data_IF_396389842172
#
_entry.id   IF_396389842172
#
_cell.length_a   1.000
_cell.length_b   1.000
_cell.length_c   1.000
_cell.angle_alpha   90.00
_cell.angle_beta   90.00
_cell.angle_gamma   90.00
#
_symmetry.space_group_name_H-M   'P 1'
#
loop_
_entity.id
_entity.type
_entity.pdbx_description
1 polymer ?
#
# COMPACT_ATOMS: atom_id res chain seq x y z
N UNK A 1 -28.73 1.60 -35.57
CA UNK A 1 -28.21 2.98 -35.00
C UNK A 1 -26.46 3.23 -35.39
N UNK A 2 -26.30 2.88 -36.61
CA UNK A 2 -24.78 2.98 -36.65
C UNK A 2 -24.31 4.50 -37.35
N UNK A 3 -23.46 5.14 -36.70
CA UNK A 3 -22.59 5.95 -36.75
C UNK A 3 -21.56 6.07 -37.60
N UNK A 4 -21.78 5.79 -39.13
CA UNK A 4 -20.63 6.70 -40.07
C UNK A 4 -19.62 7.24 -39.45
N UNK A 5 -18.63 7.02 -39.23
CA UNK A 5 -17.13 7.91 -39.49
C UNK A 5 -16.86 8.30 -40.66
N UNK A 6 -17.30 9.52 -41.68
CA UNK A 6 -17.06 10.06 -42.08
C UNK A 6 -15.72 11.10 -42.08
N UNK A 7 -14.47 9.76 -42.13
CA UNK A 7 -13.33 10.76 -42.49
C UNK A 7 -13.47 11.67 -43.74
N UNK A 8 -12.99 13.02 -43.57
CA UNK A 8 -12.78 14.37 -45.03
C UNK A 8 -11.82 13.22 -45.43
N UNK A 9 -12.11 13.65 -47.18
CA UNK A 9 -11.36 13.18 -48.12
C UNK A 9 -9.62 14.32 -47.77
N UNK A 10 -8.88 12.96 -47.75
CA UNK A 10 -7.18 13.69 -47.37
C UNK A 10 -7.07 14.12 -48.85
N UNK A 11 -7.27 15.73 -49.22
CA UNK A 11 -6.82 16.41 -49.72
C UNK A 11 -5.12 16.44 -50.57
N UNK A 12 -4.85 15.50 -51.52
CA UNK A 12 -3.65 16.22 -51.60
C UNK A 12 -3.78 17.21 -52.64
N UNK A 13 -2.83 18.40 -51.85
CA UNK A 13 -2.52 19.59 -52.57
C UNK A 13 -1.22 19.47 -53.47
N UNK A 14 -2.17 18.81 -54.42
CA UNK A 14 -1.09 18.64 -56.01
C UNK A 14 -1.16 20.24 -57.06
N UNK A 15 -1.02 21.34 -55.76
CA UNK A 15 -0.33 22.62 -56.62
C UNK A 15 1.10 22.43 -57.15
N UNK A 16 1.27 22.83 -58.26
CA UNK A 16 3.01 22.64 -58.87
C UNK A 16 3.37 23.76 -57.88
N UNK A 17 3.94 23.62 -56.50
CA UNK A 17 4.66 24.51 -55.72
C UNK A 17 6.56 24.31 -56.54
N UNK A 18 6.94 25.51 -56.93
CA UNK A 18 8.02 25.46 -57.74
C UNK A 18 9.47 25.56 -56.50
N UNK A 19 9.24 24.23 -56.11
CA UNK A 19 10.25 23.85 -55.33
C UNK A 19 11.27 23.71 -55.14
N UNK A 20 12.02 25.52 -54.46
CA UNK A 20 13.33 25.68 -54.25
C UNK A 20 14.42 24.27 -54.42
N UNK A 21 15.08 24.02 -55.03
CA UNK A 21 15.88 22.94 -54.27
C UNK A 21 16.69 23.28 -53.02
N UNK A 22 16.16 22.46 -52.10
CA UNK A 22 16.88 22.35 -50.74
C UNK A 22 15.42 23.20 -49.38
N UNK A 23 14.58 23.85 -50.23
CA UNK A 23 13.51 24.95 -49.17
C UNK A 23 12.43 23.42 -48.04
N UNK A 24 12.83 22.51 -48.49
CA UNK A 24 12.43 21.60 -46.97
C UNK A 24 13.67 21.61 -46.19
N UNK A 25 14.60 21.82 -46.39
CA UNK A 25 16.36 21.50 -45.68
C UNK A 25 16.06 22.39 -45.20
N UNK A 26 16.35 23.79 -45.09
CA UNK A 26 16.01 25.11 -44.71
C UNK A 26 15.11 25.24 -44.00
N UNK A 27 13.86 25.15 -44.27
CA UNK A 27 12.64 24.77 -43.03
C UNK A 27 12.76 23.96 -42.39
N UNK A 28 13.49 22.85 -42.58
CA UNK A 28 13.73 21.40 -41.59
C UNK A 28 14.94 22.10 -39.99
N UNK A 29 15.89 22.99 -40.56
CA UNK A 29 16.85 23.66 -39.89
C UNK A 29 16.63 24.99 -39.19
N UNK A 30 15.58 25.39 -39.35
CA UNK A 30 15.05 26.89 -38.90
C UNK A 30 13.92 26.20 -37.78
N UNK A 31 13.28 25.00 -37.80
CA UNK A 31 12.49 24.32 -36.91
C UNK A 31 13.80 23.99 -35.49
N UNK A 32 14.66 23.15 -35.93
CA UNK A 32 16.14 22.91 -35.09
C UNK A 32 16.28 24.01 -34.10
N UNK A 33 17.14 24.80 -35.31
CA UNK A 33 17.66 26.44 -34.51
C UNK A 33 16.18 27.02 -34.03
N UNK A 34 15.48 26.91 -34.21
CA UNK A 34 13.91 27.59 -33.40
C UNK A 34 14.19 26.93 -31.34
N UNK A 35 14.39 25.17 -31.51
CA UNK A 35 14.26 24.90 -30.35
C UNK A 35 15.26 25.07 -29.48
N UNK A 36 16.94 24.81 -30.56
CA UNK A 36 18.08 25.07 -30.03
C UNK A 36 18.01 26.40 -29.19
N UNK A 37 17.30 27.41 -28.97
CA UNK A 37 17.08 28.61 -28.53
C UNK A 37 15.39 28.60 -26.97
N UNK A 38 14.93 27.62 -27.30
CA UNK A 38 13.87 27.62 -26.44
C UNK A 38 15.01 27.44 -25.05
N UNK A 39 14.47 27.58 -23.84
CA UNK A 39 14.75 26.88 -22.40
C UNK A 39 14.93 25.65 -22.40
N UNK A 40 15.42 24.58 -21.86
CA UNK A 40 15.61 23.31 -21.47
C UNK A 40 14.36 22.91 -20.48
N UNK A 41 13.70 22.18 -20.85
CA UNK A 41 12.64 21.41 -19.98
C UNK A 41 13.23 20.19 -19.00
N UNK A 42 14.02 19.96 -19.03
CA UNK A 42 15.22 18.92 -18.66
C UNK A 42 15.13 19.30 -16.95
N UNK A 43 14.49 18.01 -16.30
CA UNK A 43 14.49 18.44 -14.49
C UNK A 43 15.80 17.49 -14.31
N UNK A 44 16.85 18.15 -13.46
CA UNK A 44 18.32 17.90 -13.24
C UNK A 44 17.72 16.70 -12.36
N UNK A 45 18.06 15.67 -11.89
CA UNK A 45 17.97 14.29 -11.23
C UNK A 45 19.29 14.04 -10.83
N UNK A 46 19.29 13.96 -9.75
CA UNK A 46 18.73 13.56 -8.37
C UNK A 46 18.23 15.20 -7.52
N UNK A 47 19.07 16.39 -7.95
CA UNK A 47 18.54 17.64 -7.57
C UNK A 47 17.70 18.29 -7.29
N UNK A 48 16.45 18.18 -8.24
CA UNK A 48 15.07 18.06 -8.78
C UNK A 48 14.45 16.84 -9.27
N UNK A 49 13.30 16.74 -7.96
CA UNK A 49 12.94 15.78 -7.86
C UNK A 49 11.41 15.73 -8.20
N UNK A 50 10.85 15.17 -9.27
CA UNK A 50 9.64 15.12 -10.31
C UNK A 50 8.38 15.18 -9.09
N UNK A 51 7.91 16.45 -9.59
CA UNK A 51 6.20 16.29 -8.60
C UNK A 51 5.44 15.12 -9.00
N UNK A 52 5.32 14.41 -8.33
CA UNK A 52 4.17 13.25 -8.26
C UNK A 52 2.86 13.05 -7.59
N UNK A 53 2.03 13.35 -8.46
CA UNK A 53 0.43 13.14 -8.12
C UNK A 53 -0.02 12.74 -7.16
N UNK A 54 -0.83 12.96 -5.98
CA UNK A 54 -0.90 11.80 -4.97
C UNK A 54 -1.69 10.16 -5.00
N UNK A 55 -2.09 10.45 -6.39
CA UNK A 55 -2.52 9.02 -6.97
C UNK A 55 -1.05 7.75 -7.45
N UNK A 56 -0.33 8.83 -7.39
CA UNK A 56 0.96 8.12 -7.61
C UNK A 56 1.03 6.75 -7.43
N UNK A 57 1.30 5.45 -8.25
CA UNK A 57 1.79 4.01 -8.11
C UNK A 57 3.35 3.83 -7.65
N UNK A 58 3.59 3.90 -6.45
CA UNK A 58 4.98 3.88 -6.11
C UNK A 58 5.15 2.22 -5.72
N UNK A 59 5.80 2.15 -3.93
CA UNK A 59 5.75 1.12 -3.38
C UNK A 59 4.79 0.73 -2.95
N UNK A 60 4.44 -0.86 -2.58
CA UNK A 60 3.16 -1.15 -2.06
C UNK A 60 3.37 -1.15 -0.35
N UNK A 61 2.53 -0.24 0.27
CA UNK A 61 3.29 -0.04 2.04
C UNK A 61 1.77 -1.17 2.62
N UNK A 62 2.17 -1.85 3.54
CA UNK A 62 1.49 -2.78 4.40
C UNK A 62 1.15 -2.34 5.86
N UNK A 63 0.03 -2.11 6.13
CA UNK A 63 -0.18 -2.04 7.50
C UNK A 63 -0.92 -3.20 8.20
N UNK A 64 0.17 -4.17 9.05
CA UNK A 64 0.08 -5.31 9.17
C UNK A 64 -1.40 -5.55 10.62
N UNK A 65 -1.75 -4.73 11.30
CA UNK A 65 -2.66 -4.47 12.13
C UNK A 65 -4.10 -4.82 11.42
N UNK A 66 -4.04 -4.54 9.91
CA UNK A 66 -5.48 -4.35 9.16
C UNK A 66 -5.71 -5.38 8.96
N UNK A 67 -4.29 -6.76 8.43
CA UNK A 67 -4.17 -7.88 7.46
C UNK A 67 -5.32 -8.99 7.98
N UNK A 68 -6.35 -9.43 7.76
CA UNK A 68 -7.45 -10.29 8.37
C UNK A 68 -6.64 -11.77 7.86
N UNK A 69 -5.84 -11.65 6.73
CA UNK A 69 -5.19 -13.22 5.92
C UNK A 69 -6.65 -13.48 5.54
N UNK A 70 -7.45 -12.56 4.50
CA UNK A 70 -8.26 -13.11 3.79
C UNK A 70 -8.13 -13.71 2.39
N UNK A 71 -6.56 -14.17 1.97
CA UNK A 71 -6.12 -13.91 1.00
C UNK A 71 -6.99 -13.78 -0.38
N UNK A 72 -8.02 -12.21 -0.69
CA UNK A 72 -8.40 -11.77 -1.48
C UNK A 72 -7.16 -11.25 -2.83
N UNK A 73 -6.03 -10.52 -1.90
CA UNK A 73 -5.06 -9.89 -1.90
C UNK A 73 -4.17 -11.04 -3.58
N UNK A 74 -3.67 -11.99 -2.89
CA UNK A 74 -3.09 -12.89 -3.37
C UNK A 74 -3.52 -13.88 -4.65
N UNK A 75 -4.87 -13.82 -4.70
CA UNK A 75 -5.80 -14.65 -5.67
C UNK A 75 -5.96 -13.72 -6.48
N UNK A 76 -6.40 -12.43 -6.65
CA UNK A 76 -6.44 -11.94 -7.32
C UNK A 76 -5.49 -11.47 -8.18
N UNK A 77 -4.20 -11.16 -7.39
CA UNK A 77 -3.05 -10.74 -8.50
C UNK A 77 -2.74 -11.15 -9.34
N UNK A 78 -2.49 -10.37 -10.30
CA UNK A 78 -2.73 -11.67 -12.34
C UNK A 78 -1.20 -11.84 -11.94
N UNK A 79 -0.20 -11.73 -11.17
CA UNK A 79 0.97 -12.38 -11.59
C UNK A 79 1.48 -13.50 -10.60
N UNK A 80 0.91 -13.20 -9.52
CA UNK A 80 0.20 -13.97 -8.27
C UNK A 80 2.18 -14.04 -7.59
N UNK A 81 2.12 -12.71 -7.22
CA UNK A 81 3.42 -12.13 -6.78
C UNK A 81 3.89 -11.79 -5.60
N UNK A 82 2.21 -12.40 -4.78
CA UNK A 82 2.65 -12.30 -3.37
C UNK A 82 2.14 -13.60 -2.82
N UNK A 83 3.22 -13.88 -1.76
CA UNK A 83 2.99 -14.70 -0.32
C UNK A 83 2.65 -14.65 0.62
N UNK A 84 1.45 -15.49 1.22
CA UNK A 84 1.06 -15.25 2.63
C UNK A 84 0.82 -16.68 3.13
N UNK A 85 1.40 -16.54 5.02
CA UNK A 85 1.48 -17.75 5.38
C UNK A 85 0.63 -17.43 7.00
N UNK A 86 0.26 -18.49 7.40
CA UNK A 86 -1.02 -17.80 8.21
C UNK A 86 -1.28 -19.07 9.44
N UNK A 87 -1.47 -18.89 10.57
CA UNK A 87 -1.74 -19.87 11.42
C UNK A 87 -3.36 -19.56 12.39
N UNK A 88 -4.02 -20.43 12.82
CA UNK A 88 -5.25 -20.25 13.55
C UNK A 88 -4.87 -20.11 15.02
N UNK A 89 -5.23 -19.45 15.92
CA UNK A 89 -5.05 -19.03 16.96
C UNK A 89 -6.67 -19.55 17.76
N UNK A 90 -6.54 -20.14 18.83
CA UNK A 90 -7.76 -20.12 19.43
C UNK A 90 -8.36 -19.42 20.48
N UNK A 91 -8.88 -18.18 20.06
CA UNK A 91 -9.17 -17.26 21.22
C UNK A 91 -10.24 -17.86 22.00
N UNK A 92 -10.30 -18.03 24.09
CA UNK A 92 -10.82 -17.88 24.54
C UNK A 92 -12.39 -17.70 24.72
N UNK A 93 -13.48 -18.47 24.84
CA UNK A 93 -14.60 -17.91 24.61
C UNK A 93 -15.19 -16.82 26.27
N UNK A 94 -15.58 -16.01 26.26
CA UNK A 94 -16.33 -15.39 27.56
C UNK A 94 -17.10 -16.56 28.08
N UNK A 95 -17.40 -16.42 29.01
CA UNK A 95 -18.63 -17.57 29.44
C UNK A 95 -19.71 -18.06 28.98
N UNK A 96 -19.48 -18.98 28.73
CA UNK A 96 -21.10 -20.09 28.21
C UNK A 96 -20.77 -19.78 26.41
N UNK A 97 -19.75 -18.96 26.02
CA UNK A 97 -19.35 -18.97 24.16
C UNK A 97 -18.98 -19.83 23.47
N UNK A 98 -18.81 -20.05 22.18
CA UNK A 98 -18.14 -21.28 21.61
C UNK A 98 -16.75 -20.33 21.24
N UNK A 99 -15.50 -20.97 21.34
CA UNK A 99 -14.16 -20.84 21.44
C UNK A 99 -14.58 -20.50 19.47
N UNK A 100 -14.02 -19.05 19.47
CA UNK A 100 -13.44 -18.38 17.96
C UNK A 100 -12.14 -18.59 17.71
N UNK A 101 -11.75 -19.47 16.22
CA UNK A 101 -10.71 -19.22 15.53
C UNK A 101 -10.37 -17.79 14.76
N UNK A 102 -9.22 -16.97 15.18
CA UNK A 102 -8.98 -15.99 14.65
C UNK A 102 -7.53 -16.23 13.84
N UNK A 103 -7.58 -15.99 12.42
CA UNK A 103 -6.35 -16.36 11.69
C UNK A 103 -4.86 -14.89 12.22
N UNK A 104 -3.66 -15.45 12.03
CA UNK A 104 -2.62 -14.69 12.62
C UNK A 104 -1.67 -14.67 11.33
N UNK A 105 -1.26 -13.59 11.07
CA UNK A 105 -0.26 -13.29 9.63
C UNK A 105 0.90 -13.62 10.18
N UNK A 106 1.72 -14.67 10.01
CA UNK A 106 3.14 -14.81 10.02
C UNK A 106 3.65 -14.35 8.87
N UNK A 107 3.49 -14.56 7.59
CA UNK A 107 4.46 -14.18 6.24
C UNK A 107 3.15 -13.44 5.24
N UNK A 108 4.04 -12.61 5.06
CA UNK A 108 3.41 -11.42 3.92
C UNK A 108 4.53 -10.97 3.29
N UNK A 109 4.48 -11.40 1.53
CA UNK A 109 5.94 -11.04 1.06
C UNK A 109 5.36 -10.56 -0.27
N UNK A 110 6.10 -9.57 -0.77
CA UNK A 110 6.01 -9.41 -2.16
C UNK A 110 6.85 -9.27 -3.15
N UNK A 111 6.91 -10.14 -4.30
CA UNK A 111 7.78 -10.27 -4.72
C UNK A 111 8.01 -8.95 -6.06
N UNK A 112 8.37 -7.66 -5.81
CA UNK A 112 8.83 -6.52 -6.63
C UNK A 112 9.25 -6.89 -8.07
N UNK A 113 10.09 -8.31 -8.52
CA UNK A 113 10.65 -8.38 -9.66
C UNK A 113 9.30 -9.03 -10.82
N UNK A 114 8.22 -9.29 -9.94
CA UNK A 114 7.01 -9.79 -10.47
C UNK A 114 6.12 -8.62 -10.65
N UNK A 115 6.18 -8.16 -9.46
CA UNK A 115 4.85 -6.88 -9.45
C UNK A 115 4.79 -6.31 -11.03
N UNK A 116 3.66 -6.10 -11.52
CA UNK A 116 3.39 -4.83 -12.54
C UNK A 116 2.66 -3.72 -12.43
N UNK A 117 2.44 -3.72 -10.71
CA UNK A 117 1.78 -2.46 -10.20
C UNK A 117 0.47 -2.27 -10.29
N UNK A 118 -0.35 -2.94 -11.07
CA UNK A 118 -1.54 -2.81 -11.40
C UNK A 118 -2.61 -2.07 -10.38
N UNK A 119 -2.05 -2.41 -9.01
CA UNK A 119 -3.27 -1.93 -7.89
C UNK A 119 -4.31 -2.33 -7.56
N UNK A 120 -4.79 -3.80 -8.49
CA UNK A 120 -5.11 -4.95 -7.96
C UNK A 120 -5.80 -5.27 -6.11
N UNK A 121 -4.70 -5.39 -6.22
CA UNK A 121 -4.29 -6.19 -4.58
C UNK A 121 -4.93 -5.22 -3.43
N UNK A 122 -4.90 -3.67 -3.97
CA UNK A 122 -5.44 -2.46 -2.71
C UNK A 122 -6.42 -2.43 -2.97
N UNK A 123 -7.00 -2.90 -3.98
CA UNK A 123 -8.55 -2.21 -4.19
C UNK A 123 -9.88 -3.40 -4.02
N UNK A 124 -8.97 -4.65 -3.84
CA UNK A 124 -10.01 -6.06 -3.64
C UNK A 124 -9.46 -6.09 -1.84
N UNK A 125 -8.51 -5.64 -1.26
CA UNK A 125 -8.34 -5.50 0.15
C UNK A 125 -9.52 -5.27 0.74
N UNK A 126 -10.46 -5.72 1.35
CA UNK A 126 -11.82 -5.81 2.17
C UNK A 126 -11.61 -4.33 3.28
N UNK A 127 -10.19 -4.82 4.17
CA UNK A 127 -9.80 -4.59 5.62
C UNK A 127 -8.58 -2.98 5.22
N UNK A 128 -7.99 -2.59 4.00
CA UNK A 128 -7.55 -1.28 3.70
C UNK A 128 -5.99 -1.26 3.79
N UNK A 129 -5.62 -3.11 4.35
CA UNK A 129 -4.38 -3.69 4.27
C UNK A 129 -2.81 -3.13 3.71
N UNK A 130 -3.46 -2.70 2.54
CA UNK A 130 -2.28 -2.54 1.50
C UNK A 130 -2.76 -1.26 0.90
N UNK A 131 -1.69 -0.47 0.68
CA UNK A 131 -1.48 0.95 0.25
C UNK A 131 -0.55 1.50 -0.56
N UNK A 132 -1.19 2.59 -1.74
CA UNK A 132 0.22 3.36 -2.43
C UNK A 132 1.41 4.48 -1.51
N UNK A 133 2.59 4.17 -1.79
CA UNK A 133 3.18 4.76 -0.97
C UNK A 133 4.00 6.15 -2.14
N UNK A 134 4.30 6.84 -2.11
CA UNK A 134 5.08 7.53 -3.28
C UNK A 134 6.30 7.42 -3.24
N UNK A 135 6.96 6.60 -2.40
CA UNK A 135 8.45 5.57 -2.92
C UNK A 135 8.50 5.14 -4.06
N UNK A 136 9.12 5.47 -5.15
CA UNK A 136 9.39 4.77 -6.19
C UNK A 136 11.33 4.45 -5.92
N UNK A 137 11.98 5.05 -5.56
CA UNK A 137 13.52 4.67 -5.99
C UNK A 137 14.17 3.78 -4.61
N UNK A 138 13.37 2.29 -4.78
CA UNK A 138 13.95 1.10 -3.78
C UNK A 138 14.58 0.27 -4.71
N UNK A 139 15.63 0.92 -5.80
CA UNK A 139 16.34 -0.17 -6.51
C UNK A 139 17.52 -0.99 -6.02
N UNK A 140 17.22 -2.50 -6.45
CA UNK A 140 18.54 -3.65 -5.26
C UNK A 140 19.35 -3.63 -6.51
N UNK A 141 20.58 -3.87 -5.70
CA UNK A 141 21.80 -4.89 -6.63
C UNK A 141 21.56 -6.64 -7.31
N UNK A 142 20.26 -7.48 -6.28
CA UNK A 142 20.56 -8.66 -6.38
C UNK A 142 18.37 -8.69 -6.64
N UNK A 143 18.42 -9.42 -7.76
CA UNK A 143 16.52 -10.07 -8.26
C UNK A 143 16.11 -9.98 -6.71
N UNK A 144 16.80 -11.12 -5.54
CA UNK A 144 16.32 -11.53 -4.66
C UNK A 144 15.95 -10.24 -3.61
N UNK A 145 16.59 -8.85 -3.72
CA UNK A 145 16.05 -8.34 -2.50
C UNK A 145 14.76 -7.67 -2.71
N UNK A 146 14.19 -7.64 -3.94
CA UNK A 146 13.12 -7.16 -4.64
C UNK A 146 11.86 -7.83 -4.12
N UNK A 147 12.73 -9.44 -3.14
CA UNK A 147 11.87 -9.76 -2.68
C UNK A 147 11.42 -9.12 -0.92
N UNK A 148 10.43 -8.33 -0.95
CA UNK A 148 10.13 -7.77 0.22
C UNK A 148 9.29 -8.07 1.33
N UNK A 149 9.44 -8.75 2.52
CA UNK A 149 8.55 -8.80 3.66
C UNK A 149 8.37 -7.97 4.31
N UNK A 150 6.95 -8.64 5.40
CA UNK A 150 6.28 -7.86 5.93
C UNK A 150 6.89 -6.22 6.76
N UNK A 151 8.00 -6.88 7.16
CA UNK A 151 8.74 -5.65 8.07
C UNK A 151 8.64 -4.81 6.92
N UNK A 152 9.68 -4.86 5.75
CA UNK A 152 10.07 -3.88 4.81
C UNK A 152 8.49 -3.16 4.03
N UNK A 153 7.62 -4.06 3.91
CA UNK A 153 6.46 -2.88 3.74
C UNK A 153 5.72 -2.49 4.51
N UNK A 154 5.85 -2.65 5.99
CA UNK A 154 5.65 -1.80 7.14
C UNK A 154 6.00 -0.31 6.91
N UNK A 155 7.23 -0.27 6.79
CA UNK A 155 8.57 0.80 6.84
C UNK A 155 7.02 1.79 5.97
N UNK A 156 7.35 1.38 5.12
CA UNK A 156 6.46 2.82 3.88
C UNK A 156 5.38 3.11 4.34
N UNK A 157 4.43 2.30 5.00
CA UNK A 157 3.38 2.73 5.75
C UNK A 157 3.03 3.97 6.20
N UNK A 158 4.51 4.67 6.82
CA UNK A 158 4.48 5.90 7.28
C UNK A 158 4.96 7.32 6.11
N UNK A 159 4.78 6.87 4.60
CA UNK A 159 4.81 7.48 3.53
C UNK A 159 3.53 7.31 2.98
N UNK A 160 2.60 6.93 3.08
CA UNK A 160 1.21 7.13 2.62
C UNK A 160 0.50 8.35 3.40
N UNK A 161 -0.03 8.99 2.31
CA UNK A 161 -0.14 10.43 2.06
C UNK A 161 -1.72 9.75 2.80
N UNK A 162 -2.38 10.99 3.76
CA UNK A 162 -3.45 10.39 4.02
C UNK A 162 -4.45 10.41 2.93
N UNK A 163 -6.19 9.82 3.41
CA UNK A 163 -6.98 10.10 2.20
C UNK A 163 -7.30 11.69 2.23
N UNK A 164 -7.98 11.91 0.74
CA UNK A 164 -8.31 12.73 0.55
C UNK A 164 -9.62 13.27 1.70
N UNK A 165 -9.62 14.54 1.97
CA UNK A 165 -11.06 15.20 2.78
C UNK A 165 -11.90 14.54 2.24
N UNK A 166 -13.01 13.98 2.27
CA UNK A 166 -14.45 13.73 2.37
C UNK A 166 -15.39 15.06 1.58
N UNK A 167 -15.76 15.00 0.59
CA UNK A 167 -16.34 16.21 -0.25
C UNK A 167 -17.26 16.87 0.48
N UNK A 168 -17.46 18.44 0.91
CA UNK A 168 -18.15 18.61 1.50
C UNK A 168 -19.80 18.80 1.46
N UNK A 169 -20.29 18.08 2.42
CA UNK A 169 -21.59 17.06 2.35
C UNK A 169 -21.46 15.90 2.01
N UNK A 170 -20.77 15.29 2.07
CA UNK A 170 -20.72 13.61 2.13
C UNK A 170 -20.41 13.05 3.73
N UNK A 171 -21.21 11.97 3.85
CA UNK A 171 -21.80 11.17 5.26
C UNK A 171 -20.12 10.85 5.71
N UNK A 172 -20.01 11.51 6.74
CA UNK A 172 -18.79 11.41 7.71
C UNK A 172 -18.65 9.31 7.56
N UNK A 173 -17.56 9.16 7.91
CA UNK A 173 -17.07 7.71 7.44
C UNK A 173 -17.54 7.07 8.72
N UNK A 174 -18.19 5.64 8.94
CA UNK A 174 -19.17 5.13 9.59
C UNK A 174 -18.34 4.91 10.85
N UNK A 175 -16.81 4.80 10.73
CA UNK A 175 -15.39 4.49 12.01
C UNK A 175 -15.95 5.68 12.77
N UNK A 176 -15.66 7.10 12.04
CA UNK A 176 -16.00 7.97 13.29
C UNK A 176 -17.53 8.16 13.50
N UNK A 177 -17.91 8.34 13.30
CA UNK A 177 -19.57 8.88 13.66
C UNK A 177 -20.01 7.37 14.55
N UNK A 178 -19.45 6.12 14.81
CA UNK A 178 -19.85 4.67 15.32
C UNK A 178 -19.12 5.81 16.86
N UNK A 179 -17.56 6.12 16.89
CA UNK A 179 -17.24 6.29 17.84
C UNK A 179 -17.90 7.28 18.70
N UNK A 180 -18.16 8.46 18.18
CA UNK A 180 -19.17 9.17 18.65
C UNK A 180 -20.51 9.06 19.37
N UNK A 181 -20.79 7.69 19.01
CA UNK A 181 -22.27 7.64 20.07
C UNK A 181 -22.12 7.01 21.23
N UNK A 182 -22.52 7.50 22.07
CA UNK A 182 -22.75 7.88 24.00
C UNK A 182 -22.94 5.97 23.61
N UNK A 183 -22.80 4.76 24.22
CA UNK A 183 -23.02 3.35 24.60
C UNK A 183 -23.96 3.90 24.75
N UNK A 184 -25.44 2.83 24.50
CA UNK A 184 -26.81 2.76 24.86
C UNK A 184 -26.74 2.49 26.76
N UNK A 185 -26.86 3.06 27.41
CA UNK A 185 -27.03 3.10 28.44
C UNK A 185 -27.72 1.92 29.19
N UNK A 186 -27.38 0.80 29.98
CA UNK A 186 -27.55 -0.42 30.26
C UNK A 186 -28.40 -0.11 31.17
N UNK A 187 -30.00 -0.17 31.00
CA UNK A 187 -31.51 0.20 31.93
C UNK A 187 -31.34 -0.60 32.74
N UNK A 188 -30.64 -0.03 34.31
CA UNK A 188 -31.08 -0.30 35.34
C UNK A 188 -32.47 0.18 35.68
N UNK A 189 -33.11 -0.88 36.31
CA UNK A 189 -34.50 -0.78 37.05
C UNK A 189 -34.42 -0.34 37.97
N UNK A 190 -35.37 0.42 38.80
CA UNK A 190 -35.25 1.37 39.31
C UNK A 190 -35.46 1.07 40.96
N UNK A 191 -34.98 1.74 41.97
CA UNK A 191 -35.37 1.56 43.39
C UNK A 191 -35.81 3.47 43.86
N UNK A 192 -36.99 2.82 44.97
CA UNK A 192 -37.54 4.06 45.35
C UNK A 192 -37.25 4.87 46.05
N UNK A 193 -37.27 6.14 46.36
CA UNK A 193 -36.35 7.41 47.02
C UNK A 193 -36.28 7.87 48.71
N UNK A 194 -35.60 8.55 49.06
CA UNK A 194 -35.25 9.37 50.24
C UNK A 194 -35.05 10.76 49.90
N UNK A 195 -35.61 11.58 50.78
CA UNK A 195 -35.34 12.95 50.80
C UNK A 195 -34.44 13.40 51.37
N UNK A 196 -33.66 14.38 50.25
CA UNK A 196 -32.53 15.65 51.14
C UNK A 196 -32.42 15.76 52.53
N UNK A 197 -31.88 17.52 52.91
CA UNK A 197 -31.18 18.81 52.30
C UNK A 197 -30.14 18.65 52.14
N UNK A 198 -29.77 19.95 50.87
CA UNK A 198 -28.76 20.40 50.92
C UNK A 198 -28.37 21.40 51.55
N UNK A 199 -26.87 21.97 51.45
CA UNK A 199 -26.13 23.39 51.16
C UNK A 199 -24.83 22.86 51.66
N UNK A 200 -24.02 23.53 50.26
CA UNK A 200 -22.77 23.30 50.41
C UNK A 200 -21.60 23.50 49.11
N UNK A 201 -22.32 23.75 47.88
CA UNK A 201 -21.44 23.84 46.66
C UNK A 201 -20.90 24.91 46.30
N UNK A 202 -20.28 25.91 47.13
CA UNK A 202 -19.39 27.28 46.48
C UNK A 202 -18.19 26.75 46.61
N UNK A 203 -18.11 26.51 47.85
CA UNK A 203 -16.43 26.86 48.34
C UNK A 203 -15.42 25.54 47.86
N UNK A 204 -15.97 24.34 47.15
CA UNK A 204 -14.95 23.21 46.20
C UNK A 204 -15.06 23.27 45.30
N UNK A 205 -15.18 24.50 44.52
CA UNK A 205 -15.00 24.76 42.80
C UNK A 205 -13.83 26.02 42.69
N UNK A 206 -14.14 26.62 43.59
CA UNK A 206 -12.60 27.66 43.81
C UNK A 206 -10.85 26.58 44.05
N UNK A 207 -10.97 25.74 44.94
CA UNK A 207 -9.75 24.74 44.98
C UNK A 207 -9.38 23.91 44.00
N UNK A 208 -11.24 23.22 42.88
CA UNK A 208 -10.80 22.47 41.94
C UNK A 208 -9.77 23.23 41.24
N UNK A 209 -10.30 24.79 40.78
CA UNK A 209 -9.35 25.82 39.59
C UNK A 209 -8.07 26.44 40.19
N UNK A 210 -7.46 26.11 41.39
CA UNK A 210 -6.53 26.48 41.66
C UNK A 210 -5.46 25.41 41.30
N UNK A 211 -5.61 24.40 41.83
CA UNK A 211 -5.22 22.93 41.72
C UNK A 211 -5.12 22.83 39.93
N UNK A 212 -5.60 22.90 39.02
CA UNK A 212 -5.52 22.92 37.98
C UNK A 212 -4.57 23.50 37.00
N UNK A 213 -4.60 24.93 37.78
CA UNK A 213 -3.66 26.16 37.37
C UNK A 213 -2.30 25.98 37.61
N UNK A 214 -2.29 25.14 38.65
CA UNK A 214 -0.75 24.76 39.34
C UNK A 214 -0.08 23.65 38.20
N UNK A 215 -0.64 22.53 38.37
CA UNK A 215 -0.45 21.75 37.48
C UNK A 215 -0.04 22.05 36.00
N UNK A 216 -1.17 22.85 35.67
CA UNK A 216 -0.76 23.56 34.15
C UNK A 216 0.39 24.52 33.78
N UNK A 217 0.61 24.95 35.02
CA UNK A 217 2.45 26.13 34.85
C UNK A 217 3.45 24.68 35.49
N UNK A 218 3.03 23.64 35.60
CA UNK A 218 4.67 23.00 35.86
C UNK A 218 4.81 21.90 34.98
N UNK A 219 4.18 21.18 33.79
CA UNK A 219 3.58 20.98 32.83
C UNK A 219 4.48 21.38 31.62
N UNK A 220 3.82 22.89 31.78
CA UNK A 220 4.70 23.83 30.63
C UNK A 220 6.11 24.35 30.95
N UNK A 221 6.60 24.12 32.46
CA UNK A 221 7.71 24.45 32.66
C UNK A 221 8.87 22.94 32.38
N UNK A 222 8.21 21.81 32.23
CA UNK A 222 9.02 20.54 31.89
C UNK A 222 9.11 20.25 30.76
N UNK A 223 8.15 20.90 29.76
CA UNK A 223 8.18 20.75 28.41
C UNK A 223 9.23 21.66 27.93
N UNK A 224 9.52 22.55 28.50
CA UNK A 224 10.77 23.84 28.28
C UNK A 224 11.55 23.26 28.39
N UNK A 225 11.83 22.37 29.38
CA UNK A 225 13.45 21.93 29.60
C UNK A 225 13.79 20.63 28.66
N UNK A 226 12.72 19.68 28.06
CA UNK A 226 12.87 18.75 27.28
C UNK A 226 13.48 19.57 26.51
N UNK A 227 12.43 20.70 25.37
CA UNK A 227 13.15 21.08 24.41
C UNK A 227 14.19 21.78 24.07
N UNK A 228 14.91 22.25 25.23
CA UNK A 228 16.10 22.92 25.54
C UNK A 228 17.42 21.85 25.89
N UNK A 229 17.49 20.84 26.26
CA UNK A 229 18.13 19.41 25.90
C UNK A 229 18.19 18.71 24.73
N UNK A 230 17.20 18.66 23.88
CA UNK A 230 17.03 17.80 22.80
C UNK A 230 17.97 18.60 21.91
N UNK A 231 18.05 19.93 21.88
CA UNK A 231 18.79 20.90 20.82
C UNK A 231 20.70 21.11 20.91
N UNK A 232 21.11 20.35 21.89
CA UNK A 232 22.21 20.40 22.19
C UNK A 232 22.79 18.99 21.95
N UNK A 233 22.38 17.79 21.28
CA UNK A 233 22.58 16.15 20.86
C UNK A 233 22.73 16.11 19.70
N UNK A 234 22.77 16.89 19.09
CA UNK A 234 23.46 16.19 17.04
C UNK A 234 25.09 16.47 17.32
N UNK A 235 24.79 15.15 16.88
CA UNK A 235 26.90 14.78 16.48
C UNK A 235 26.43 15.21 14.62
N UNK A 236 27.61 15.89 14.51
CA UNK A 236 27.53 16.10 13.30
C UNK A 236 28.26 14.51 12.47
N UNK A 237 27.56 14.40 10.91
CA UNK A 237 28.19 13.23 10.34
C UNK A 237 29.23 12.96 9.42
N UNK A 238 30.03 13.01 9.85
CA UNK A 238 31.54 12.67 9.68
C UNK A 238 31.27 11.48 8.24
N UNK A 239 32.14 11.66 6.86
CA UNK A 239 31.66 10.88 5.88
C UNK A 239 32.29 9.42 5.61
N UNK A 240 31.36 8.64 5.51
CA UNK A 240 31.69 6.76 5.75
C UNK A 240 32.87 6.52 4.32
N UNK A 241 33.43 6.07 4.60
CA UNK A 241 34.54 4.65 4.21
C UNK A 241 33.64 3.78 3.78
N UNK A 242 34.40 3.50 2.42
CA UNK A 242 33.89 2.65 1.46
C UNK A 242 34.10 0.84 1.71
N UNK A 243 32.76 0.30 1.55
CA UNK A 243 33.04 -1.62 2.59
C UNK A 243 33.75 -2.42 1.30
N UNK A 244 34.36 -2.95 1.46
CA UNK A 244 35.37 -4.02 0.71
C UNK A 244 34.38 -4.88 0.54
N UNK A 245 34.74 -5.49 -1.07
CA UNK A 245 33.64 -6.68 -1.65
C UNK A 245 33.37 -7.67 -1.18
N UNK A 246 31.96 -8.15 -0.69
CA UNK A 246 32.16 -9.72 -0.56
C UNK A 246 32.00 -10.59 -1.99
N UNK A 247 32.88 -11.93 -1.59
CA UNK A 247 32.73 -12.70 -2.72
C UNK A 247 31.38 -13.43 -3.23
N UNK A 248 31.12 -13.38 -4.33
CA UNK A 248 29.46 -14.24 -4.62
C UNK A 248 30.04 -15.69 -4.29
N UNK A 249 28.74 -16.09 -3.41
CA UNK A 249 28.50 -17.45 -3.94
C UNK A 249 27.73 -17.81 -4.70
N UNK A 250 28.35 -19.22 -5.83
CA UNK A 250 27.85 -19.39 -6.73
C UNK A 250 26.45 -20.11 -6.39
N UNK A 251 25.41 -20.16 -6.89
CA UNK A 251 23.89 -20.78 -6.82
C UNK A 251 24.19 -22.58 -7.20
N UNK A 252 23.28 -23.52 -6.41
CA UNK A 252 23.73 -24.69 -6.94
C UNK A 252 22.70 -24.68 -8.43
N UNK A 253 23.41 -26.24 -9.17
CA UNK A 253 23.21 -26.20 -10.76
C UNK A 253 21.58 -26.46 -10.94
N UNK A 254 20.40 -26.55 -9.93
CA UNK A 254 19.33 -26.68 -10.18
C UNK A 254 18.75 -25.59 -10.32
N UNK A 255 19.00 -24.23 -10.36
CA UNK A 255 18.86 -22.95 -10.73
C UNK A 255 19.35 -22.52 -11.55
N UNK A 256 19.97 -23.05 -12.61
CA UNK A 256 20.45 -22.59 -14.36
C UNK A 256 19.67 -23.39 -15.59
N UNK A 257 18.37 -24.31 -15.22
CA UNK A 257 17.79 -24.48 -15.98
C UNK A 257 16.13 -24.13 -15.88
N UNK A 258 15.88 -22.68 -16.09
CA UNK A 258 14.36 -22.44 -16.30
C UNK A 258 13.38 -23.10 -16.41
N UNK A 259 13.77 -23.98 -17.07
CA UNK A 259 12.46 -24.87 -17.61
C UNK A 259 12.51 -26.19 -16.63
N UNK A 260 12.89 -26.12 -15.74
CA UNK A 260 13.29 -27.07 -14.78
C UNK A 260 11.94 -26.94 -13.17
N UNK A 261 11.92 -25.88 -13.62
CA UNK A 261 11.16 -24.89 -11.99
C UNK A 261 9.99 -25.56 -12.45
N UNK A 262 9.34 -26.27 -11.85
CA UNK A 262 7.85 -26.48 -12.08
C UNK A 262 6.86 -25.91 -10.77
N UNK A 263 6.22 -25.19 -11.49
CA UNK A 263 4.43 -24.27 -10.98
C UNK A 263 4.16 -25.54 -9.81
N UNK A 264 4.08 -25.17 -8.72
CA UNK A 264 3.29 -25.46 -7.63
C UNK A 264 2.08 -26.18 -8.07
N UNK A 265 1.56 -27.30 -7.87
CA UNK A 265 0.36 -28.10 -8.09
C UNK A 265 0.17 -28.14 -9.84
N UNK A 266 1.24 -28.51 -10.47
CA UNK A 266 0.80 -29.11 -11.90
C UNK A 266 1.37 -30.58 -11.97
N UNK A 267 0.49 -31.27 -12.70
CA UNK A 267 0.14 -33.00 -12.09
C UNK A 267 1.27 -33.83 -12.85
N UNK A 268 1.73 -34.64 -12.54
CA UNK A 268 2.87 -35.61 -13.40
C UNK A 268 2.26 -35.86 -14.95
N UNK A 269 2.82 -35.84 -15.07
CA UNK A 269 2.93 -36.05 -16.91
C UNK A 269 2.49 -37.36 -17.70
N UNK A 270 2.29 -38.35 -16.54
CA UNK A 270 2.10 -39.52 -16.63
C UNK A 270 1.10 -40.08 -15.95
N UNK A 271 0.31 -39.43 -15.61
CA UNK A 271 -1.13 -40.33 -15.06
C UNK A 271 -2.10 -40.51 -16.27
N UNK A 272 -1.39 -41.91 -16.33
CA UNK A 272 -2.48 -42.91 -17.37
C UNK A 272 -3.57 -42.67 -17.21
N UNK A 273 -4.62 -42.53 -17.92
CA UNK A 273 -5.89 -43.00 -18.00
C UNK A 273 -6.26 -44.40 -17.78
N UNK A 274 -6.71 -44.58 -16.91
CA UNK A 274 -7.33 -46.41 -16.23
C UNK A 274 -7.97 -46.53 -17.39
N UNK A 275 -7.87 -48.08 -17.68
CA UNK A 275 -7.85 -48.67 -18.67
C UNK A 275 -9.97 -49.38 -18.51
N UNK A 276 -10.64 -48.92 -19.57
CA UNK A 276 -12.31 -49.13 -19.67
C UNK A 276 -12.33 -50.53 -20.03
N UNK A 277 -13.13 -51.63 -18.27
CA UNK A 277 -13.42 -52.28 -18.61
C UNK A 277 -14.74 -52.24 -19.18
N UNK A 278 -14.46 -53.05 -20.23
CA UNK A 278 -16.09 -53.25 -21.11
C UNK A 278 -16.40 -54.60 -20.86
N UNK A 279 -17.29 -54.98 -19.60
CA UNK A 279 -17.70 -56.54 -18.94
C UNK A 279 -19.58 -56.35 -19.79
N UNK A 280 -20.28 -57.14 -20.53
CA UNK A 280 -21.29 -56.92 -20.94
C UNK A 280 -21.48 -57.91 -22.18
N UNK A 281 -22.54 -59.32 -21.93
CA UNK A 281 -22.59 -60.18 -21.84
C UNK A 281 -22.68 -61.28 -23.36
N UNK A 282 -22.28 -62.92 -23.40
CA UNK A 282 -22.23 -63.37 -24.38
C UNK A 282 -22.30 -65.10 -23.78
N UNK A 283 -23.66 -65.23 -23.68
CA UNK A 283 -24.24 -66.57 -24.03
C UNK A 283 -23.72 -67.92 -23.43
N UNK A 284 -24.88 -68.53 -22.85
CA UNK A 284 -25.37 -70.25 -22.78
C UNK A 284 -24.74 -70.89 -21.35
N UNK A 285 -25.59 -70.89 -20.28
CA UNK A 285 -26.43 -72.12 -20.16
C UNK A 285 -26.99 -71.82 -18.90
#
# INVERSE_FOLDING_TARGET
MESHVHSPPIVRDDEPVARIPGEGLAKGLAVTMRHMLRKSETQQYPEVHPDLPARSRGVIALVEENCTVCMLCARECPDWCIYIDSHKETLPAPEGGRPRARNVLDRFAIDFSLCMYCGICIEVCPFDALFWSPEFEYAEYDIRDLLHEKDRLGEWAATVPPPPAHEVGAESPKELSAGSRPAPARRTAPSAPVKGPAEGASVAQEAAQEATRETAQETAREAARETAGEAARRPAAEPAKEPESRPRREPPRAMRDIRSIRPPGSLPRNAGSPPQKKDGPEGER
#
